data_IF_434415539967
#
_entry.id   IF_434415539967
#
_cell.length_a   1.000
_cell.length_b   1.000
_cell.length_c   1.000
_cell.angle_alpha   90.00
_cell.angle_beta   90.00
_cell.angle_gamma   90.00
#
_symmetry.space_group_name_H-M   'P 1'
#
loop_
_entity.id
_entity.type
_entity.pdbx_description
1 polymer ?
#
# COMPACT_ATOMS: atom_id res chain seq x y z
N UNK A 1 -13.54 -14.88 15.96
CA UNK A 1 -14.07 -15.53 14.68
C UNK A 1 -12.56 -16.83 14.99
N UNK A 2 -13.30 -18.24 15.30
CA UNK A 2 -12.31 -19.06 15.80
C UNK A 2 -11.43 -19.51 14.60
N UNK A 3 -10.05 -19.61 14.64
CA UNK A 3 -8.98 -19.99 13.73
C UNK A 3 -9.17 -21.58 13.92
N UNK A 4 -9.26 -22.00 12.26
CA UNK A 4 -9.28 -23.71 11.91
C UNK A 4 -7.74 -23.15 10.90
N UNK A 5 -7.11 -24.12 11.97
CA UNK A 5 -5.57 -24.34 11.25
C UNK A 5 -6.04 -25.77 10.70
N UNK A 6 -5.53 -25.38 9.56
CA UNK A 6 -5.42 -26.83 8.43
C UNK A 6 -3.50 -27.34 8.32
N UNK A 7 -3.15 -28.32 9.13
CA UNK A 7 -2.22 -28.84 8.91
C UNK A 7 -2.22 -29.90 8.09
N UNK A 8 -1.19 -29.76 6.53
CA UNK A 8 -0.91 -31.03 5.73
C UNK A 8 0.35 -31.27 6.18
N UNK A 9 0.28 -32.99 6.33
CA UNK A 9 1.33 -33.15 6.61
C UNK A 9 1.51 -34.36 5.17
N UNK A 10 2.57 -34.23 3.90
CA UNK A 10 2.74 -35.23 3.56
C UNK A 10 4.26 -35.24 2.70
N UNK A 11 5.29 -36.66 3.21
CA UNK A 11 6.58 -36.04 3.06
C UNK A 11 6.51 -36.62 1.30
N UNK A 12 7.90 -36.64 0.54
CA UNK A 12 8.73 -37.21 -0.50
C UNK A 12 8.78 -37.47 -1.65
N UNK A 13 9.04 -36.11 -2.10
CA UNK A 13 10.19 -36.63 -3.53
C UNK A 13 11.56 -35.67 -3.51
N UNK A 14 12.78 -35.74 -3.72
CA UNK A 14 13.68 -35.14 -3.47
C UNK A 14 14.39 -34.25 -4.62
N UNK A 15 14.21 -32.64 -4.03
CA UNK A 15 14.42 -31.35 -4.91
C UNK A 15 14.87 -30.65 -4.42
N UNK A 16 16.35 -30.02 -4.52
CA UNK A 16 16.82 -29.02 -3.45
C UNK A 16 16.34 -27.86 -3.42
N UNK A 17 15.29 -27.67 -2.59
CA UNK A 17 14.84 -26.46 -2.45
C UNK A 17 15.49 -25.58 -1.48
N UNK A 18 15.77 -24.08 -1.93
CA UNK A 18 16.21 -23.51 -1.03
C UNK A 18 15.45 -22.72 0.47
N UNK A 19 15.23 -23.59 1.11
CA UNK A 19 13.92 -22.87 1.74
C UNK A 19 14.62 -21.60 2.75
N UNK A 20 13.76 -21.07 2.00
CA UNK A 20 13.71 -19.36 3.10
C UNK A 20 12.37 -20.03 3.92
N UNK A 21 12.85 -19.90 5.28
CA UNK A 21 11.85 -19.80 6.15
C UNK A 21 11.24 -18.61 6.15
N UNK A 22 10.06 -18.34 6.62
CA UNK A 22 9.36 -17.24 6.65
C UNK A 22 9.05 -17.27 8.47
N UNK A 23 9.77 -17.59 9.38
CA UNK A 23 9.09 -16.94 10.55
C UNK A 23 7.89 -16.73 10.97
N UNK A 24 6.83 -16.93 10.81
CA UNK A 24 5.48 -16.78 10.90
C UNK A 24 4.95 -15.96 9.95
N UNK A 25 4.11 -16.00 9.37
CA UNK A 25 3.20 -15.22 8.78
C UNK A 25 2.14 -14.53 9.80
N UNK A 26 2.59 -13.23 10.16
CA UNK A 26 2.05 -12.56 11.24
C UNK A 26 1.50 -11.30 9.83
N UNK A 27 0.25 -12.10 9.20
CA UNK A 27 -0.64 -11.22 8.63
C UNK A 27 -0.78 -9.70 9.45
N UNK A 28 -0.60 -8.75 9.09
CA UNK A 28 -1.31 -7.34 9.10
C UNK A 28 -2.67 -7.60 9.33
N UNK A 29 -3.14 -7.96 10.36
CA UNK A 29 -4.67 -7.82 10.79
C UNK A 29 -5.28 -6.74 10.64
N UNK A 30 -5.57 -6.23 9.33
CA UNK A 30 -6.18 -4.71 9.44
C UNK A 30 -8.22 -4.80 9.58
N UNK A 31 -8.30 -4.35 11.12
CA UNK A 31 -9.68 -4.33 11.18
C UNK A 31 -10.69 -4.27 9.89
N UNK A 32 -11.66 -5.20 9.74
CA UNK A 32 -12.79 -4.80 8.58
C UNK A 32 -13.38 -3.93 9.08
N UNK A 33 -13.50 -2.82 10.05
CA UNK A 33 -13.80 -1.25 10.26
C UNK A 33 -12.96 -0.60 10.19
N UNK A 34 -11.41 -0.79 10.22
CA UNK A 34 -10.66 -0.29 10.22
C UNK A 34 -10.92 0.94 8.93
N UNK A 35 -11.12 2.70 9.60
CA UNK A 35 -11.18 3.71 8.91
C UNK A 35 -9.96 4.25 8.48
N UNK A 36 -9.66 4.56 7.79
CA UNK A 36 -8.32 5.51 7.38
C UNK A 36 -8.83 7.01 7.85
N UNK A 37 -8.10 6.95 9.24
CA UNK A 37 -8.61 8.31 9.73
C UNK A 37 -7.82 9.73 9.13
N UNK A 38 -8.84 9.93 7.93
CA UNK A 38 -7.88 11.30 7.36
C UNK A 38 -8.37 12.95 8.00
N UNK A 39 -7.38 12.98 9.10
CA UNK A 39 -7.11 13.82 9.42
C UNK A 39 -6.49 15.11 8.91
N UNK A 40 -5.93 14.39 7.93
CA UNK A 40 -5.25 15.36 6.67
C UNK A 40 -6.28 16.22 5.81
N UNK A 41 -6.17 17.29 4.78
CA UNK A 41 -6.58 18.10 4.02
C UNK A 41 -6.16 17.69 3.14
N UNK A 42 -7.49 16.68 2.23
CA UNK A 42 -6.91 16.58 0.67
C UNK A 42 -6.98 17.18 -0.17
N UNK A 43 -6.10 17.61 -1.21
CA UNK A 43 -5.69 18.88 -1.77
C UNK A 43 -6.07 19.06 -3.14
N UNK A 44 -5.89 17.65 -3.71
CA UNK A 44 -5.26 16.96 -5.12
C UNK A 44 -6.14 15.25 -5.14
N UNK A 45 -6.56 15.09 -6.43
CA UNK A 45 -6.32 13.67 -6.87
C UNK A 45 -7.58 13.50 -6.41
N UNK A 46 -8.74 14.14 -6.05
CA UNK A 46 -10.47 13.59 -5.79
C UNK A 46 -10.94 13.70 -7.21
N UNK A 47 -10.22 14.67 -7.89
CA UNK A 47 -11.30 14.65 -9.16
C UNK A 47 -11.45 14.21 -9.83
N UNK A 48 -11.00 13.07 -10.06
CA UNK A 48 -10.29 11.82 -11.15
C UNK A 48 -9.22 12.72 -11.82
N UNK A 49 -8.91 12.08 -13.18
CA UNK A 49 -7.77 12.46 -14.05
C UNK A 49 -7.89 13.96 -14.67
N UNK A 50 -6.93 14.87 -14.70
CA UNK A 50 -7.28 16.16 -15.60
C UNK A 50 -6.29 16.88 -15.14
N UNK A 51 -6.18 18.03 -15.54
CA UNK A 51 -5.53 19.54 -14.89
C UNK A 51 -6.25 20.41 -14.28
N UNK A 52 -7.11 20.10 -13.60
CA UNK A 52 -7.94 20.95 -12.44
C UNK A 52 -6.47 21.34 -11.03
N UNK A 53 -7.07 21.84 -10.40
CA UNK A 53 -6.35 22.01 -8.70
C UNK A 53 -6.43 20.54 -7.92
N UNK A 54 -8.16 19.74 -7.96
CA UNK A 54 -8.17 18.97 -7.26
C UNK A 54 -7.89 17.34 -8.18
N UNK A 55 -7.33 17.80 -9.66
CA UNK A 55 -7.27 16.63 -10.36
C UNK A 55 -5.76 16.28 -10.43
N UNK A 56 -5.24 15.53 -11.05
CA UNK A 56 -4.21 14.63 -11.39
C UNK A 56 -3.95 14.10 -12.93
N UNK A 57 -3.19 14.05 -13.88
CA UNK A 57 -2.96 13.70 -15.01
C UNK A 57 -1.58 13.11 -15.10
N UNK A 58 -1.47 11.63 -15.36
CA UNK A 58 -0.26 10.64 -14.91
C UNK A 58 0.46 10.94 -13.70
N UNK A 59 0.71 11.13 -12.74
CA UNK A 59 1.81 10.76 -11.44
C UNK A 59 2.04 9.24 -11.39
N UNK A 60 3.44 10.10 -11.89
CA UNK A 60 4.91 8.39 -11.43
C UNK A 60 5.70 9.01 -10.10
N UNK A 61 5.41 9.68 -9.34
CA UNK A 61 5.98 9.78 -8.38
C UNK A 61 5.57 10.53 -6.42
N UNK A 62 5.48 9.87 -5.53
CA UNK A 62 5.46 10.42 -4.39
C UNK A 62 6.61 10.40 -3.52
N UNK A 63 6.21 12.16 -2.33
CA UNK A 63 7.98 12.33 -1.85
C UNK A 63 6.95 13.24 -0.35
N UNK A 64 7.09 12.00 1.07
CA UNK A 64 6.83 12.93 2.09
C UNK A 64 7.88 13.61 2.74
N UNK A 65 7.68 14.38 3.25
CA UNK A 65 8.86 15.44 4.25
C UNK A 65 8.78 15.44 5.03
N UNK A 66 8.75 14.39 6.13
CA UNK A 66 8.14 14.39 7.69
C UNK A 66 8.71 15.61 8.34
N UNK A 67 9.63 16.08 8.31
CA UNK A 67 9.68 17.53 8.95
C UNK A 67 8.78 18.85 8.59
N UNK A 68 8.17 18.97 7.93
CA UNK A 68 6.77 19.78 7.71
C UNK A 68 5.95 19.19 6.85
N UNK A 69 5.46 17.67 7.37
CA UNK A 69 4.25 17.33 7.68
C UNK A 69 3.85 17.27 6.45
N UNK A 70 4.47 17.25 4.54
CA UNK A 70 4.08 17.45 3.75
C UNK A 70 4.09 16.65 2.45
N UNK A 71 3.31 16.38 1.82
CA UNK A 71 3.49 15.36 1.16
C UNK A 71 3.66 16.13 -0.72
N UNK A 72 4.84 15.38 -1.29
CA UNK A 72 4.56 16.20 -2.56
C UNK A 72 3.99 14.99 -3.56
N UNK A 73 3.51 14.88 -5.02
CA UNK A 73 3.21 14.49 -6.09
C UNK A 73 3.43 14.93 -7.40
N UNK A 74 4.64 13.96 -8.19
CA UNK A 74 4.93 14.40 -9.32
C UNK A 74 3.84 14.06 -10.36
N UNK A 75 3.17 15.09 -10.96
CA UNK A 75 2.10 15.32 -11.84
C UNK A 75 2.56 15.19 -12.84
N UNK A 76 3.54 14.25 -13.86
CA UNK A 76 4.07 14.71 -14.82
C UNK A 76 2.89 14.57 -15.89
N UNK A 77 2.22 14.02 -16.22
CA UNK A 77 1.37 14.46 -17.58
C UNK A 77 0.92 16.23 -17.12
N UNK A 78 1.10 16.89 -16.14
CA UNK A 78 0.52 18.11 -16.24
C UNK A 78 1.75 18.94 -15.96
N UNK A 79 3.18 18.46 -15.89
CA UNK A 79 4.16 18.90 -15.99
C UNK A 79 4.10 19.58 -14.58
N UNK A 80 3.72 19.21 -13.37
CA UNK A 80 3.92 19.90 -12.03
C UNK A 80 4.79 19.10 -11.15
N UNK A 81 4.58 19.50 -9.92
CA UNK A 81 4.70 18.67 -8.51
C UNK A 81 3.68 18.98 -7.27
#
# INVERSE_FOLDING_TARGET
MSKVNVMFWTFIHIQIIFWCWIPSTESIQISPCAQWNKTGIIVAGIGGEGNQLDQLYDPEGIFIHRQANTLYVADTGNKRI
#
